data_IF_932755477303
#
_entry.id   IF_932755477303
#
_cell.length_a   1.000
_cell.length_b   1.000
_cell.length_c   1.000
_cell.angle_alpha   90.00
_cell.angle_beta   90.00
_cell.angle_gamma   90.00
#
_symmetry.space_group_name_H-M   'P 1'
#
loop_
_entity.id
_entity.type
_entity.pdbx_description
1 polymer ?
#
# COMPACT_ATOMS: atom_id res chain seq x y z
N UNK A 1 34.57 -7.60 10.38
CA UNK A 1 33.61 -7.04 11.92
C UNK A 1 32.40 -7.29 10.87
N UNK A 2 31.56 -8.51 10.90
CA UNK A 2 30.60 -9.64 10.19
C UNK A 2 29.71 -8.58 11.03
N UNK A 3 28.48 -7.61 10.88
CA UNK A 3 27.44 -7.40 11.59
C UNK A 3 26.45 -8.34 11.50
N UNK A 4 25.94 -8.97 12.28
CA UNK A 4 25.04 -10.00 11.89
C UNK A 4 24.19 -9.09 12.09
N UNK A 5 23.18 -9.24 10.62
CA UNK A 5 21.56 -7.86 11.10
C UNK A 5 20.56 -8.72 11.79
N UNK A 6 20.68 -8.13 12.85
CA UNK A 6 19.27 -8.37 14.02
C UNK A 6 18.18 -8.42 12.66
N UNK A 7 17.50 -9.01 13.56
CA UNK A 7 16.28 -9.07 12.59
C UNK A 7 15.11 -7.69 12.57
N UNK A 8 14.93 -6.83 12.11
CA UNK A 8 14.57 -5.81 12.47
C UNK A 8 13.34 -5.72 13.45
N UNK A 9 13.83 -4.88 14.45
CA UNK A 9 12.83 -5.01 15.89
C UNK A 9 11.15 -4.65 15.22
N UNK A 10 11.10 -3.77 14.19
CA UNK A 10 9.30 -4.19 13.86
C UNK A 10 8.47 -5.24 13.56
N UNK A 11 9.32 -6.22 13.04
CA UNK A 11 8.88 -7.41 12.46
C UNK A 11 8.27 -8.27 13.66
N UNK A 12 8.88 -8.24 15.16
CA UNK A 12 8.64 -8.55 15.86
C UNK A 12 7.05 -8.36 16.52
N UNK A 13 7.20 -6.65 16.83
CA UNK A 13 5.78 -6.30 17.45
C UNK A 13 4.35 -6.37 16.39
N UNK A 14 4.90 -6.56 15.22
CA UNK A 14 3.65 -7.25 13.92
C UNK A 14 3.55 -8.03 14.28
N UNK A 15 4.06 -9.44 14.48
CA UNK A 15 3.91 -10.83 14.58
C UNK A 15 3.42 -10.95 16.13
N UNK A 16 2.81 -10.31 17.04
CA UNK A 16 2.15 -9.95 18.45
C UNK A 16 1.24 -9.46 18.09
N UNK A 17 1.24 -7.88 17.23
CA UNK A 17 -0.47 -8.14 16.78
C UNK A 17 -1.25 -8.40 15.75
N UNK A 18 -1.08 -9.46 14.98
CA UNK A 18 -2.04 -9.88 13.65
C UNK A 18 -1.38 -11.27 13.97
N UNK A 19 -2.35 -12.23 14.53
CA UNK A 19 -2.02 -13.85 14.95
C UNK A 19 -2.46 -14.84 13.57
N UNK A 20 -1.46 -16.21 13.50
CA UNK A 20 -1.30 -16.81 12.70
C UNK A 20 -1.76 -16.65 11.02
N UNK A 21 -3.08 -17.02 11.61
CA UNK A 21 -4.01 -16.25 10.43
C UNK A 21 -3.95 -15.53 10.02
N UNK A 22 -4.41 -14.34 10.47
CA UNK A 22 -3.95 -13.09 9.46
C UNK A 22 -2.79 -12.74 9.19
N UNK A 23 -1.77 -12.67 9.26
CA UNK A 23 -0.23 -12.90 8.67
C UNK A 23 -0.34 -13.55 7.53
N UNK A 24 -1.02 -14.84 7.05
CA UNK A 24 -1.11 -15.23 6.09
C UNK A 24 -1.38 -14.71 5.39
N UNK A 25 -2.97 -14.19 5.22
CA UNK A 25 -3.66 -13.34 4.77
C UNK A 25 -3.28 -12.08 3.95
N UNK A 26 -2.15 -11.14 4.98
CA UNK A 26 -1.57 -9.81 4.62
C UNK A 26 -0.79 -10.61 3.94
N UNK A 27 0.34 -11.59 4.08
CA UNK A 27 1.20 -11.90 3.00
C UNK A 27 0.70 -12.45 1.20
N UNK A 28 -0.56 -12.82 1.14
CA UNK A 28 -0.96 -12.88 0.40
C UNK A 28 -1.25 -11.54 -0.31
N UNK A 29 -2.05 -11.13 0.03
CA UNK A 29 -2.06 -9.18 -0.50
C UNK A 29 -1.13 -8.71 -0.78
N UNK A 30 0.06 -8.67 0.14
CA UNK A 30 1.19 -8.22 -0.59
C UNK A 30 1.97 -8.65 -1.34
N UNK A 31 1.47 -9.91 -1.52
CA UNK A 31 2.02 -10.68 -2.66
C UNK A 31 1.36 -10.41 -3.93
N UNK A 32 0.20 -10.24 -4.17
CA UNK A 32 -0.72 -9.93 -5.46
C UNK A 32 -0.71 -8.47 -5.45
N UNK A 33 -0.18 -7.74 -4.83
CA UNK A 33 -0.10 -6.41 -5.03
C UNK A 33 1.39 -6.06 -5.58
N UNK A 34 2.42 -7.07 -4.67
CA UNK A 34 3.32 -6.66 -5.32
C UNK A 34 3.54 -7.67 -7.06
N UNK A 35 2.79 -8.26 -6.84
CA UNK A 35 2.64 -9.03 -8.75
C UNK A 35 1.70 -8.00 -9.45
N UNK A 36 0.85 -7.21 -8.95
CA UNK A 36 0.40 -6.21 -10.03
C UNK A 36 1.29 -5.16 -10.08
N UNK A 37 1.86 -4.11 -9.20
CA UNK A 37 3.36 -3.64 -10.04
C UNK A 37 4.15 -3.69 -10.57
N UNK A 38 4.55 -5.08 -10.21
CA UNK A 38 5.80 -5.79 -11.66
C UNK A 38 4.82 -5.93 -12.83
N UNK A 39 3.92 -6.33 -13.24
CA UNK A 39 3.32 -6.08 -14.34
C UNK A 39 2.74 -4.33 -14.71
N UNK A 40 2.53 -3.67 -14.10
CA UNK A 40 2.55 -2.31 -14.35
C UNK A 40 3.43 -1.88 -14.99
N UNK A 41 4.76 -2.27 -14.20
CA UNK A 41 5.78 -1.69 -14.81
C UNK A 41 6.25 -1.74 -15.93
N UNK A 42 6.06 -3.49 -16.26
CA UNK A 42 5.99 -3.92 -17.64
C UNK A 42 5.23 -3.23 -18.82
N UNK A 43 3.67 -2.95 -18.59
CA UNK A 43 3.12 -2.28 -19.55
C UNK A 43 3.50 -0.81 -19.64
N UNK A 44 4.00 -0.30 -18.56
CA UNK A 44 4.49 1.25 -18.87
C UNK A 44 6.04 1.36 -19.71
N UNK A 45 6.26 0.40 -19.31
CA UNK A 45 7.68 -0.05 -20.53
C UNK A 45 7.52 -0.21 -21.53
N UNK A 46 6.37 -1.04 -22.37
CA UNK A 46 5.98 -1.31 -23.67
C UNK A 46 5.32 -0.02 -23.92
N UNK A 47 4.51 1.09 -23.37
CA UNK A 47 3.51 2.20 -23.48
C UNK A 47 4.50 3.22 -23.97
N UNK A 48 5.75 2.97 -23.15
CA UNK A 48 6.60 4.23 -23.17
C UNK A 48 7.82 4.05 -24.50
N UNK A 49 8.39 2.64 -24.78
CA UNK A 49 8.77 2.69 -26.34
C UNK A 49 8.24 2.81 -27.25
N UNK A 50 6.22 2.18 -27.32
CA UNK A 50 5.80 2.42 -28.12
C UNK A 50 5.28 4.23 -28.84
N UNK A 51 5.24 4.94 -27.87
CA UNK A 51 5.03 6.03 -27.57
C UNK A 51 6.23 6.92 -28.08
N UNK A 52 7.56 6.62 -27.81
CA UNK A 52 8.99 6.85 -28.02
C UNK A 52 9.45 6.86 -30.00
N UNK A 53 8.55 5.69 -30.23
CA UNK A 53 8.61 5.53 -31.80
C UNK A 53 7.45 5.42 -32.16
N UNK A 54 6.20 6.20 -32.21
CA UNK A 54 5.24 6.74 -32.82
C UNK A 54 5.12 6.88 -34.06
N UNK A 55 5.82 7.66 -34.78
CA UNK A 55 6.09 8.14 -36.03
C UNK A 55 6.67 6.70 -37.19
N UNK A 56 6.81 5.90 -36.54
CA UNK A 56 7.75 4.72 -37.07
C UNK A 56 6.22 3.88 -36.99
N UNK A 57 5.85 3.19 -36.04
CA UNK A 57 4.25 2.88 -36.19
C UNK A 57 3.53 3.07 -36.55
N UNK A 58 3.25 4.78 -37.14
CA UNK A 58 2.34 4.94 -38.38
C UNK A 58 2.79 5.09 -39.49
N UNK A 59 4.15 5.25 -39.88
CA UNK A 59 4.80 4.87 -40.80
C UNK A 59 4.22 3.48 -41.52
N UNK A 60 4.92 2.63 -40.81
CA UNK A 60 4.71 0.91 -41.16
C UNK A 60 3.35 1.09 -41.01
N UNK A 61 2.07 1.17 -40.42
CA UNK A 61 0.60 1.10 -40.52
C UNK A 61 0.54 -0.77 -39.33
N UNK A 62 1.79 -0.18 -38.36
CA UNK A 62 1.69 -1.65 -37.38
C UNK A 62 0.84 -1.54 -36.31
N UNK A 63 0.42 -0.17 -35.97
CA UNK A 63 -0.69 -0.23 -34.84
C UNK A 63 -1.59 -0.77 -34.18
N UNK A 64 -2.04 -1.78 -35.11
CA UNK A 64 -2.68 -2.95 -35.09
C UNK A 64 -2.05 -4.09 -33.69
N UNK A 65 -0.75 -4.28 -34.47
CA UNK A 65 0.43 -5.17 -33.61
C UNK A 65 0.88 -4.63 -32.22
N UNK A 66 1.13 -3.44 -32.12
CA UNK A 66 1.41 -2.76 -31.27
C UNK A 66 -0.18 -2.80 -30.19
N UNK A 67 -1.05 -2.29 -30.36
CA UNK A 67 -2.69 -2.56 -29.45
C UNK A 67 -2.72 -3.68 -29.27
N UNK A 68 -2.28 -4.86 -29.61
CA UNK A 68 -2.30 -5.90 -29.33
C UNK A 68 -1.60 -6.59 -28.48
N UNK A 69 -0.62 -6.32 -28.47
CA UNK A 69 0.79 -6.03 -27.48
C UNK A 69 0.54 -5.41 -25.75
N UNK A 70 0.05 -4.21 -26.06
CA UNK A 70 -0.62 -3.85 -25.12
C UNK A 70 -1.76 -4.44 -24.31
N UNK A 71 -2.79 -4.66 -25.08
CA UNK A 71 -3.87 -5.43 -24.72
C UNK A 71 -3.14 -6.76 -23.95
N UNK A 72 -2.89 -7.51 -24.34
CA UNK A 72 -1.72 -8.83 -23.73
C UNK A 72 -1.76 -8.26 -22.59
N UNK A 73 -0.42 -7.53 -22.40
CA UNK A 73 -0.01 -7.16 -21.26
C UNK A 73 -1.13 -6.75 -20.41
N UNK A 74 -2.11 -5.87 -20.59
CA UNK A 74 -3.13 -5.51 -19.61
C UNK A 74 -4.24 -6.61 -19.49
N UNK A 75 -4.50 -7.57 -20.02
CA UNK A 75 -5.18 -9.08 -19.76
C UNK A 75 -4.66 -9.28 -17.95
N UNK A 76 -3.07 -9.53 -18.39
CA UNK A 76 -2.82 -9.95 -17.32
C UNK A 76 -2.74 -9.20 -16.16
N UNK A 77 -3.17 -8.03 -15.90
CA UNK A 77 -2.82 -7.15 -15.16
C UNK A 77 -3.99 -7.21 -14.09
N UNK A 78 -5.15 -6.98 -15.33
CA UNK A 78 -6.38 -7.01 -15.04
C UNK A 78 -6.87 -8.68 -13.83
N UNK A 79 -6.30 -9.55 -14.64
CA UNK A 79 -6.51 -10.88 -13.60
C UNK A 79 -6.18 -10.54 -12.16
N UNK A 80 -4.66 -10.13 -11.99
CA UNK A 80 -4.14 -9.94 -10.70
C UNK A 80 -4.43 -8.75 -9.71
N UNK A 81 -5.11 -7.52 -10.29
CA UNK A 81 -6.05 -7.02 -9.92
C UNK A 81 -6.79 -7.06 -9.47
N UNK A 82 -7.87 -8.07 -10.16
CA UNK A 82 -9.00 -8.44 -9.71
C UNK A 82 -8.81 -9.51 -8.61
N UNK A 83 -8.20 -10.70 -8.59
CA UNK A 83 -7.62 -11.07 -7.20
C UNK A 83 -7.51 -10.39 -6.30
N UNK A 84 -6.40 -9.32 -6.34
CA UNK A 84 -6.26 -8.37 -5.10
C UNK A 84 -7.53 -8.17 -4.81
N UNK A 85 -8.33 -7.46 -5.52
CA UNK A 85 -9.21 -6.35 -4.99
C UNK A 85 -10.06 -6.95 -4.43
N UNK A 86 -10.41 -8.61 -4.86
CA UNK A 86 -11.57 -9.94 -4.01
C UNK A 86 -10.76 -9.62 -2.88
N UNK A 87 -9.55 -10.16 -2.80
CA UNK A 87 -9.46 -10.61 -1.32
C UNK A 87 -9.17 -9.47 -0.27
N UNK A 88 -8.92 -8.11 -0.47
CA UNK A 88 -9.20 -6.91 0.16
C UNK A 88 -11.21 -6.70 0.54
N UNK A 89 -11.49 -7.05 -0.58
CA UNK A 89 -13.17 -7.15 -0.34
C UNK A 89 -13.33 -8.08 0.67
N UNK A 90 -12.85 -9.48 0.92
CA UNK A 90 -13.01 -10.42 2.04
C UNK A 90 -12.87 -10.22 3.32
N UNK A 91 -11.84 -9.53 3.29
CA UNK A 91 -11.47 -9.18 4.58
C UNK A 91 -12.43 -8.02 5.29
N UNK A 92 -12.29 -7.00 4.23
CA UNK A 92 -13.36 -5.57 4.56
C UNK A 92 -14.08 -6.33 5.30
N UNK A 93 -14.97 -7.08 4.60
CA UNK A 93 -16.40 -7.50 4.71
C UNK A 93 -15.86 -8.09 6.11
N UNK A 94 -15.02 -9.18 6.15
CA UNK A 94 -15.09 -9.54 8.04
C UNK A 94 -15.10 -8.56 8.73
N UNK A 95 -14.02 -7.74 8.52
CA UNK A 95 -13.66 -6.95 9.60
C UNK A 95 -15.07 -5.93 9.96
N UNK A 96 -15.65 -5.25 8.70
CA UNK A 96 -16.59 -4.34 9.00
C UNK A 96 -17.58 -4.99 9.73
N UNK A 97 -18.00 -6.38 9.41
CA UNK A 97 -19.27 -7.19 9.75
C UNK A 97 -18.69 -7.49 11.29
N UNK A 98 -18.09 -7.78 11.93
CA UNK A 98 -17.65 -8.32 13.50
C UNK A 98 -18.10 -7.71 13.99
N UNK A 99 -18.40 -6.16 14.47
CA UNK A 99 -18.89 -5.07 14.93
C UNK A 99 -19.79 -4.68 15.36
N UNK A 100 -21.01 -4.77 14.45
CA UNK A 100 -22.34 -5.00 14.24
C UNK A 100 -22.99 -6.37 14.38
N UNK A 101 -22.09 -7.50 14.54
CA UNK A 101 -22.59 -8.38 14.82
C UNK A 101 -22.33 -8.73 16.85
N UNK A 102 -21.27 -8.09 17.05
CA UNK A 102 -20.92 -7.89 18.12
C UNK A 102 -22.44 -7.29 18.91
N UNK A 103 -22.44 -5.94 18.65
CA UNK A 103 -23.45 -4.70 19.27
C UNK A 103 -24.89 -5.22 19.10
N UNK A 104 -25.30 -6.36 18.06
CA UNK A 104 -26.38 -7.09 17.71
C UNK A 104 -26.81 -8.14 19.25
N UNK A 105 -25.58 -8.60 19.57
CA UNK A 105 -25.32 -10.10 20.61
C UNK A 105 -25.33 -8.99 21.92
N UNK A 106 -24.96 -7.73 22.41
CA UNK A 106 -24.41 -7.10 23.52
C UNK A 106 -25.49 -6.04 24.18
N UNK A 107 -26.27 -5.88 23.06
CA UNK A 107 -27.34 -4.91 23.30
C UNK A 107 -28.23 -5.42 24.13
N UNK A 108 -28.86 -6.14 23.31
CA UNK A 108 -29.75 -7.19 24.08
C UNK A 108 -29.59 -8.06 25.33
N UNK A 109 -28.37 -8.51 25.14
CA UNK A 109 -27.77 -9.40 26.71
C UNK A 109 -27.92 -8.26 27.60
N UNK A 110 -27.50 -7.42 27.47
CA UNK A 110 -27.30 -6.29 28.30
C UNK A 110 -28.79 -5.47 29.12
N UNK A 111 -29.25 -5.28 28.12
CA UNK A 111 -30.85 -4.90 28.30
C UNK A 111 -31.60 -5.93 29.26
N UNK A 112 -31.46 -7.30 28.49
CA UNK A 112 -32.11 -8.77 29.32
C UNK A 112 -31.65 -9.06 30.75
N UNK A 113 -30.23 -8.15 31.13
CA UNK A 113 -29.59 -8.93 32.23
C UNK A 113 -30.00 -7.56 33.27
N UNK A 114 -30.26 -6.59 32.62
CA UNK A 114 -30.68 -5.35 33.68
C UNK A 114 -31.80 -4.61 34.14
N UNK A 115 -32.78 -6.26 32.84
CA UNK A 115 -34.21 -5.81 33.02
C UNK A 115 -34.79 -4.32 32.70
N UNK A 116 -33.97 -3.53 31.63
CA UNK A 116 -33.88 -2.10 31.49
C UNK A 116 -35.45 -1.30 30.92
N UNK A 117 -35.92 -0.85 31.41
CA UNK A 117 -37.66 -0.71 31.14
C UNK A 117 -37.30 0.33 29.65
N UNK A 118 -38.39 0.30 29.01
CA UNK A 118 -38.27 0.88 27.31
C UNK A 118 -38.09 2.40 27.65
N UNK A 119 -38.13 2.66 28.94
CA UNK A 119 -38.37 4.00 29.46
C UNK A 119 -36.95 4.98 29.28
N UNK A 120 -36.17 3.85 29.84
CA UNK A 120 -34.91 4.53 30.37
C UNK A 120 -33.95 4.18 29.22
N UNK A 121 -33.87 3.25 28.74
CA UNK A 121 -33.11 2.64 27.05
C UNK A 121 -32.59 3.79 26.37
N UNK A 122 -33.19 5.17 26.54
CA UNK A 122 -32.58 6.46 25.79
C UNK A 122 -31.54 6.71 26.00
N UNK A 123 -32.09 6.83 27.66
CA UNK A 123 -30.59 7.78 28.50
C UNK A 123 -29.74 6.58 28.91
N UNK A 124 -29.94 5.25 29.02
CA UNK A 124 -28.62 4.28 29.42
C UNK A 124 -27.96 3.82 28.22
N UNK A 125 -28.63 3.51 27.85
CA UNK A 125 -27.81 2.74 26.68
C UNK A 125 -27.63 2.90 25.08
N UNK A 126 -28.72 4.14 24.64
CA UNK A 126 -28.13 4.33 23.35
C UNK A 126 -26.48 5.67 24.13
N UNK A 127 -26.17 6.43 24.40
CA UNK A 127 -24.92 7.03 24.90
C UNK A 127 -23.83 6.32 24.91
N UNK A 128 -24.05 5.02 25.33
CA UNK A 128 -22.86 3.92 25.44
C UNK A 128 -22.62 3.50 24.21
N UNK A 129 -23.48 3.00 23.44
CA UNK A 129 -23.55 2.26 22.05
C UNK A 129 -22.89 3.84 20.89
N UNK A 130 -23.28 5.12 21.47
CA UNK A 130 -22.18 6.25 20.67
C UNK A 130 -21.24 6.41 20.83
N UNK A 131 -20.64 6.36 22.18
CA UNK A 131 -19.50 6.21 22.41
C UNK A 131 -18.64 4.35 21.75
N UNK A 132 -19.43 3.57 21.96
CA UNK A 132 -18.36 2.48 21.40
C UNK A 132 -18.17 2.58 19.91
N UNK A 133 -18.90 3.21 19.35
CA UNK A 133 -19.38 3.62 17.60
C UNK A 133 -18.52 4.23 17.21
N UNK A 134 -17.90 5.61 18.33
CA UNK A 134 -16.71 6.18 18.24
C UNK A 134 -14.94 5.67 18.80
N UNK A 135 -15.39 5.04 19.62
CA UNK A 135 -14.45 4.57 20.08
C UNK A 135 -13.85 2.83 19.14
N UNK A 136 -14.56 2.62 17.82
CA UNK A 136 -14.30 2.13 17.13
C UNK A 136 -13.30 3.07 15.66
N UNK A 137 -14.04 4.08 15.11
CA UNK A 137 -13.65 4.46 14.65
C UNK A 137 -12.10 4.73 14.68
N UNK A 138 -11.81 5.20 16.05
CA UNK A 138 -10.21 5.53 16.44
C UNK A 138 -9.55 4.10 16.24
N UNK A 139 -10.20 3.19 17.02
CA UNK A 139 -9.37 1.48 16.98
C UNK A 139 -9.04 1.59 15.38
N UNK A 140 -9.76 1.42 14.63
CA UNK A 140 -9.35 1.48 13.12
C UNK A 140 -8.43 2.27 12.54
N UNK A 141 -8.74 2.88 12.71
CA UNK A 141 -7.84 4.22 12.51
C UNK A 141 -5.93 3.64 13.15
N UNK A 142 -6.05 3.13 14.54
CA UNK A 142 -4.53 2.73 14.92
C UNK A 142 -3.97 2.33 14.07
N UNK A 143 -3.60 1.34 13.14
CA UNK A 143 -3.24 0.30 12.19
C UNK A 143 -2.44 1.20 10.99
N UNK A 144 -3.08 1.83 10.76
CA UNK A 144 -3.40 2.76 10.02
C UNK A 144 -2.19 4.00 10.27
N UNK A 145 -2.08 4.51 11.48
CA UNK A 145 -1.64 5.43 11.76
C UNK A 145 0.24 4.74 12.21
N UNK A 146 0.19 3.42 12.83
CA UNK A 146 1.45 2.95 12.75
C UNK A 146 2.17 2.56 11.69
N UNK A 147 1.74 2.23 10.05
CA UNK A 147 1.87 2.14 9.08
C UNK A 147 2.72 3.70 8.92
N UNK A 148 1.65 4.53 8.48
CA UNK A 148 2.41 6.17 8.28
C UNK A 148 3.62 6.30 9.56
N UNK A 149 3.76 6.18 10.53
CA UNK A 149 4.67 6.10 11.86
C UNK A 149 6.18 5.78 11.05
N UNK A 150 5.82 3.87 10.29
CA UNK A 150 6.71 3.35 9.93
C UNK A 150 7.14 4.37 9.02
N UNK A 151 6.55 4.03 7.85
CA UNK A 151 7.04 4.53 6.44
C UNK A 151 7.83 6.15 6.44
N UNK A 152 7.65 7.03 7.96
CA UNK A 152 8.18 8.23 8.57
C UNK A 152 9.67 7.71 8.69
N UNK A 153 9.42 7.05 9.21
CA UNK A 153 11.09 6.27 9.85
C UNK A 153 11.34 5.85 9.08
N UNK A 154 11.39 4.87 7.80
CA UNK A 154 12.12 4.95 6.81
C UNK A 154 12.39 5.80 6.13
N UNK A 155 11.23 6.53 5.52
CA UNK A 155 12.05 8.42 4.91
C UNK A 155 13.21 9.22 6.01
N UNK A 156 13.23 9.30 6.78
CA UNK A 156 14.20 9.58 7.82
C UNK A 156 15.49 8.81 7.69
N UNK A 157 15.24 7.53 7.32
CA UNK A 157 17.11 6.86 7.54
C UNK A 157 17.42 6.90 6.05
N UNK A 158 16.74 7.02 4.75
CA UNK A 158 17.18 7.40 3.96
C UNK A 158 17.66 8.97 3.75
N UNK A 159 16.88 10.05 4.36
CA UNK A 159 17.33 11.51 4.56
C UNK A 159 18.68 11.38 5.01
N UNK A 160 19.10 10.71 5.97
CA UNK A 160 20.45 10.53 6.80
C UNK A 160 21.13 10.30 5.85
N UNK A 161 20.82 8.77 4.97
CA UNK A 161 21.89 8.67 4.17
C UNK A 161 22.28 8.83 2.91
N UNK A 162 21.02 9.89 2.57
CA UNK A 162 21.58 11.19 1.01
C UNK A 162 22.53 11.89 1.77
N UNK A 163 22.20 12.74 2.93
CA UNK A 163 23.05 14.19 3.88
C UNK A 163 24.22 13.21 4.20
N UNK A 164 24.79 11.98 3.95
CA UNK A 164 25.84 11.46 4.56
C UNK A 164 26.93 10.83 3.44
N UNK A 165 26.69 10.67 2.45
CA UNK A 165 26.84 11.04 0.86
C UNK A 165 28.09 12.00 0.73
N UNK A 166 29.43 11.34 -0.13
CA UNK A 166 30.28 12.43 0.05
C UNK A 166 29.89 13.52 -0.98
N UNK A 167 30.00 14.37 -0.64
CA UNK A 167 29.72 16.07 -1.76
C UNK A 167 30.42 16.20 -2.71
N UNK A 168 29.84 16.07 -3.63
CA UNK A 168 30.19 16.20 -5.50
C UNK A 168 30.96 16.91 -5.54
N UNK A 169 31.93 16.62 -5.70
CA UNK A 169 33.82 17.36 -6.30
C UNK A 169 33.20 18.19 -7.50
N UNK A 170 33.28 19.26 -7.74
CA UNK A 170 33.23 20.62 -8.42
C UNK A 170 34.35 19.75 -9.51
N UNK A 171 33.92 19.20 -10.70
CA UNK A 171 35.11 19.49 -11.70
C UNK A 171 35.10 20.76 -12.23
N UNK A 172 35.82 21.28 -11.96
CA UNK A 172 36.35 22.38 -12.49
C UNK A 172 36.49 22.02 -14.44
N UNK A 173 35.27 22.77 -15.02
CA UNK A 173 35.62 22.67 -16.13
C UNK A 173 36.56 23.83 -16.44
N UNK A 174 37.61 23.70 -16.78
CA UNK A 174 38.97 24.31 -17.40
C UNK A 174 37.98 24.67 -18.83
N UNK A 175 38.16 25.91 -18.61
CA UNK A 175 37.67 26.68 -20.09
C UNK A 175 38.90 26.53 -20.61
N UNK A 176 39.16 25.87 -22.02
CA UNK A 176 39.96 24.97 -22.63
C UNK A 176 40.72 26.59 -22.82
N UNK A 177 42.18 26.79 -23.11
CA UNK A 177 42.83 28.27 -23.22
C UNK A 177 42.66 28.37 -24.52
N UNK A 178 42.83 27.39 -25.48
CA UNK A 178 42.59 27.12 -26.76
C UNK A 178 41.68 27.56 -27.83
N UNK A 179 40.73 28.53 -27.96
CA UNK A 179 39.44 28.39 -28.85
C UNK A 179 39.53 27.55 -30.33
N UNK A 180 40.76 27.15 -30.59
CA UNK A 180 41.11 26.46 -31.83
C UNK A 180 41.63 25.47 -32.22
N UNK A 181 41.52 24.80 -31.12
CA UNK A 181 41.46 22.91 -31.04
C UNK A 181 40.13 22.11 -30.84
N UNK A 182 39.39 22.49 -29.91
CA UNK A 182 37.71 22.32 -29.74
C UNK A 182 37.06 21.51 -31.35
N UNK A 183 37.44 21.81 -32.67
CA UNK A 183 37.01 21.58 -33.68
C UNK A 183 37.45 20.32 -34.80
N UNK A 184 37.77 18.82 -34.34
CA UNK A 184 37.50 18.05 -35.10
C UNK A 184 37.20 16.67 -33.81
#
# INVERSE_FOLDING_TARGET
MTKTKEPRKPLLLFMLLFGVGTRKLLLGQLMFLLSYLGQNDIRNRITNEIIQGIRIVKFSGLENVFMDRIQKARLAQCYNSAQYTFLVFLINLLTRSFDPLCNTVLLPAYVFNKKIQQIDFPETVMPNLSFLNQMRRECRAIPLHIQSIMMVFIGLDRIEEFLLLEELRLEKHEIPDDPERVAL
#
